data_IF_629777722795
#
_entry.id   IF_629777722795
#
_cell.length_a   1.000
_cell.length_b   1.000
_cell.length_c   1.000
_cell.angle_alpha   90.00
_cell.angle_beta   90.00
_cell.angle_gamma   90.00
#
_symmetry.space_group_name_H-M   'P 1'
#
loop_
_entity.id
_entity.type
_entity.pdbx_description
1 polymer ?
#
# COMPACT_ATOMS: atom_id res chain seq x y z
N UNK A 1 -29.72 -3.49 6.15
CA UNK A 1 -28.73 -2.90 6.12
C UNK A 1 -27.66 -3.92 4.87
N UNK A 2 -27.79 -3.92 3.84
CA UNK A 2 -27.19 -4.44 2.49
C UNK A 2 -25.72 -4.32 2.84
N UNK A 3 -25.59 -5.53 3.18
CA UNK A 3 -24.23 -6.02 2.96
C UNK A 3 -23.30 -5.89 1.37
N UNK A 4 -22.79 -4.57 0.91
CA UNK A 4 -22.43 -4.47 0.08
C UNK A 4 -21.39 -5.59 -0.45
N UNK A 5 -21.41 -6.36 -1.71
CA UNK A 5 -20.58 -7.00 -2.06
C UNK A 5 -19.57 -6.38 -2.55
N UNK A 6 -18.10 -7.05 -1.66
CA UNK A 6 -16.74 -6.57 -2.17
C UNK A 6 -16.73 -6.66 -3.85
N UNK A 7 -15.85 -5.80 -4.56
CA UNK A 7 -16.19 -6.05 -6.17
C UNK A 7 -14.22 -7.00 -6.03
N UNK A 8 -13.83 -7.31 -7.24
CA UNK A 8 -12.64 -8.04 -7.04
C UNK A 8 -11.68 -7.09 -7.16
N UNK A 9 -12.19 -5.45 -7.44
CA UNK A 9 -10.86 -4.73 -7.43
C UNK A 9 -10.86 -4.23 -6.14
N UNK A 10 -11.71 -4.28 -5.59
CA UNK A 10 -11.75 -3.71 -3.70
C UNK A 10 -10.61 -4.82 -3.16
N UNK A 11 -10.75 -5.94 -3.66
CA UNK A 11 -10.12 -6.90 -3.06
C UNK A 11 -8.55 -7.10 -3.07
N UNK A 12 -8.42 -6.64 -4.62
CA UNK A 12 -7.17 -6.18 -4.98
C UNK A 12 -6.13 -5.20 -4.04
N UNK A 13 -7.52 -4.14 -4.28
CA UNK A 13 -6.79 -2.98 -3.30
C UNK A 13 -6.70 -3.20 -1.87
N UNK A 14 -6.94 -3.80 -1.42
CA UNK A 14 -7.23 -4.13 0.14
C UNK A 14 -5.87 -5.38 0.25
N UNK A 15 -5.36 -6.25 -0.85
CA UNK A 15 -4.77 -6.73 -0.75
C UNK A 15 -2.93 -5.92 -0.50
N UNK A 16 -3.05 -5.00 -1.97
CA UNK A 16 -2.15 -4.07 -2.03
C UNK A 16 -1.69 -3.66 -0.45
N UNK A 17 -2.98 -2.78 0.30
CA UNK A 17 -2.78 -2.36 1.27
C UNK A 17 -2.04 -3.31 2.46
N UNK A 18 -2.52 -3.90 2.48
CA UNK A 18 -1.95 -4.58 3.15
C UNK A 18 -0.61 -5.35 3.57
N UNK A 19 -0.41 -5.58 1.91
CA UNK A 19 1.35 -6.00 1.57
C UNK A 19 2.19 -4.75 2.04
N UNK A 20 1.35 -3.35 1.70
CA UNK A 20 2.70 -2.20 2.06
C UNK A 20 2.44 -1.84 3.34
N UNK A 21 1.30 -1.67 4.42
CA UNK A 21 1.21 -2.27 5.79
C UNK A 21 2.93 -3.37 6.04
N UNK A 22 2.37 -4.52 6.30
CA UNK A 22 3.12 -5.90 6.09
C UNK A 22 4.67 -5.45 5.92
N UNK A 23 5.42 -4.76 4.90
CA UNK A 23 6.27 -4.19 4.54
C UNK A 23 6.78 -3.46 4.84
N UNK A 24 6.28 -2.81 5.27
CA UNK A 24 6.65 -1.29 6.58
C UNK A 24 6.77 -1.93 8.15
N UNK A 25 5.91 -3.23 8.46
CA UNK A 25 6.27 -3.73 9.92
C UNK A 25 7.50 -4.53 9.82
N UNK A 26 8.25 -4.98 8.79
CA UNK A 26 8.84 -5.93 8.36
C UNK A 26 10.39 -4.89 8.82
N UNK A 27 9.96 -3.72 8.27
CA UNK A 27 11.30 -3.04 8.16
C UNK A 27 11.32 -1.86 9.63
N UNK A 28 9.96 -2.33 10.20
CA UNK A 28 10.58 -1.64 11.60
C UNK A 28 10.30 -0.18 11.59
N UNK A 29 9.33 0.60 10.19
CA UNK A 29 8.81 1.67 9.98
C UNK A 29 7.29 1.89 10.89
N UNK A 30 6.99 3.29 11.06
CA UNK A 30 6.00 3.58 11.34
C UNK A 30 5.68 4.68 9.95
N UNK A 31 4.66 4.33 10.11
CA UNK A 31 4.05 5.80 8.58
C UNK A 31 4.45 6.78 8.63
N UNK A 32 5.03 7.69 9.78
CA UNK A 32 5.60 8.83 9.01
C UNK A 32 6.87 8.79 8.60
N UNK A 33 7.58 7.37 9.20
CA UNK A 33 9.21 6.91 8.86
C UNK A 33 9.28 6.48 7.56
N UNK A 34 7.59 5.67 7.19
CA UNK A 34 8.17 5.19 5.79
C UNK A 34 7.74 6.61 4.46
N UNK A 35 6.71 7.93 4.93
CA UNK A 35 6.40 8.97 4.75
C UNK A 35 7.49 9.62 3.97
N UNK A 36 8.43 9.74 5.33
CA UNK A 36 9.78 10.64 5.09
C UNK A 36 10.47 9.97 4.22
N UNK A 37 11.05 8.07 4.63
CA UNK A 37 11.86 8.01 3.70
C UNK A 37 11.28 8.01 2.27
N UNK A 38 10.01 7.77 1.95
CA UNK A 38 9.52 8.06 0.71
C UNK A 38 9.30 9.58 -0.02
N UNK A 39 9.37 10.57 0.75
CA UNK A 39 9.48 12.05 0.60
C UNK A 39 7.50 12.25 0.05
N UNK A 40 6.64 11.44 0.84
CA UNK A 40 5.69 11.95 1.11
C UNK A 40 4.97 12.10 2.39
N UNK A 41 3.69 12.89 2.26
CA UNK A 41 3.06 12.86 3.64
C UNK A 41 2.95 11.57 4.29
N UNK A 42 2.71 11.15 6.00
CA UNK A 42 2.33 10.57 6.49
C UNK A 42 0.56 9.98 6.27
N UNK A 43 0.03 11.35 6.49
CA UNK A 43 -1.48 11.12 5.84
C UNK A 43 -1.57 10.19 4.01
N UNK A 44 -1.10 10.29 3.55
CA UNK A 44 -0.83 9.76 2.19
C UNK A 44 -0.42 8.19 2.37
N UNK A 45 0.52 7.69 3.07
CA UNK A 45 0.49 6.55 3.91
C UNK A 45 -0.67 5.70 4.14
N UNK A 46 -0.92 6.62 5.33
CA UNK A 46 -2.30 6.06 5.84
C UNK A 46 -3.25 5.72 5.03
N UNK A 47 -3.38 6.47 3.89
CA UNK A 47 -4.72 6.60 3.08
C UNK A 47 -4.53 5.30 2.53
N UNK A 48 -3.57 4.57 2.18
CA UNK A 48 -2.71 3.82 1.05
C UNK A 48 -2.79 2.35 1.79
N UNK A 49 -2.37 2.57 2.98
CA UNK A 49 -2.69 1.46 3.99
C UNK A 49 -4.20 1.25 4.12
N UNK A 50 -4.85 2.04 4.23
CA UNK A 50 -6.34 1.95 4.53
C UNK A 50 -7.15 1.17 3.52
N UNK A 51 -6.55 0.90 2.01
CA UNK A 51 -7.25 0.59 1.11
C UNK A 51 -8.12 1.56 0.06
N UNK A 52 -8.28 2.77 0.83
CA UNK A 52 -8.84 3.64 0.32
C UNK A 52 -8.67 4.48 -0.50
N UNK A 53 -7.19 4.50 -0.82
CA UNK A 53 -6.53 5.49 -2.01
C UNK A 53 -6.82 4.58 -3.18
N UNK A 54 -6.82 5.35 -4.56
CA UNK A 54 -6.73 5.35 -5.93
C UNK A 54 -5.01 5.30 -5.90
N UNK A 55 -4.42 4.39 -5.61
CA UNK A 55 -2.82 4.41 -5.99
C UNK A 55 -2.27 3.81 -7.16
N UNK A 56 -1.43 4.53 -7.89
CA UNK A 56 -0.97 4.60 -9.14
C UNK A 56 0.59 3.22 -8.44
N UNK A 57 0.59 2.85 -9.68
CA UNK A 57 1.88 1.29 -9.45
C UNK A 57 3.12 2.03 -9.59
N UNK A 58 2.91 3.65 -10.08
CA UNK A 58 4.32 4.18 -10.21
C UNK A 58 4.49 4.59 -8.43
N UNK A 59 3.62 5.23 -8.01
CA UNK A 59 3.76 5.51 -6.48
C UNK A 59 4.10 4.97 -5.38
N UNK A 60 3.14 3.66 -5.70
CA UNK A 60 3.45 2.57 -4.79
C UNK A 60 4.75 2.13 -5.16
N UNK A 61 5.84 1.73 -5.93
CA UNK A 61 7.08 1.86 -6.72
C UNK A 61 7.95 2.80 -5.95
N UNK A 62 7.60 4.22 -6.09
CA UNK A 62 8.65 5.26 -5.41
C UNK A 62 8.34 4.82 -4.29
N UNK A 63 7.36 4.74 -3.41
CA UNK A 63 7.48 4.54 -1.68
C UNK A 63 8.48 3.27 -1.70
N UNK A 64 8.07 1.98 -2.44
CA UNK A 64 8.39 0.70 -1.60
C UNK A 64 10.19 0.40 -2.17
N UNK A 65 10.53 1.36 -3.12
CA UNK A 65 11.80 1.51 -3.93
C UNK A 65 12.58 2.14 -2.31
N UNK A 66 12.26 3.28 -2.20
CA UNK A 66 13.07 4.09 -1.11
C UNK A 66 13.34 3.97 0.17
N UNK A 67 11.85 3.07 0.23
CA UNK A 67 12.03 2.22 1.27
C UNK A 67 12.96 0.91 1.65
N UNK A 68 13.83 0.63 0.30
CA UNK A 68 14.63 -0.54 0.54
C UNK A 68 13.92 -2.15 0.02
N UNK A 69 12.72 -1.54 -0.57
CA UNK A 69 11.81 -3.04 -0.92
C UNK A 69 11.93 -2.75 -2.57
N UNK A 70 11.20 -3.88 -3.09
CA UNK A 70 10.95 -4.24 -4.71
C UNK A 70 9.85 -4.73 -4.57
N UNK A 71 9.11 -3.95 -5.47
CA UNK A 71 7.11 -5.37 -5.76
C UNK A 71 7.05 -6.00 -7.02
N UNK A 72 6.85 -6.98 -6.52
CA UNK A 72 6.99 -8.02 -7.58
C UNK A 72 5.04 -8.48 -7.45
N UNK A 73 4.60 -8.84 -8.79
CA UNK A 73 3.31 -8.73 -9.15
C UNK A 73 3.29 -10.53 -9.93
N UNK A 74 2.28 -10.95 -9.61
CA UNK A 74 2.13 -12.64 -10.47
C UNK A 74 0.64 -12.67 -10.56
N UNK A 75 0.63 -12.39 -12.04
CA UNK A 75 -1.28 -13.17 -12.53
C UNK A 75 -1.19 -14.78 -12.73
N UNK A 76 -2.08 -15.16 -12.14
CA UNK A 76 -2.18 -16.73 -11.91
C UNK A 76 -3.58 -17.05 -12.65
N UNK A 77 -4.32 -18.27 -13.49
CA UNK A 77 -4.85 -18.26 -13.67
C UNK A 77 -5.98 -19.15 -13.07
#
# INVERSE_FOLDING_TARGET
>A
MIKQEMTKEEAIKIQVAKELVEFRLRKGFTQTQLAEKAGKRQSQIARMESGRANVSFKTLDEIVSRAGGKITLKIVD
#
